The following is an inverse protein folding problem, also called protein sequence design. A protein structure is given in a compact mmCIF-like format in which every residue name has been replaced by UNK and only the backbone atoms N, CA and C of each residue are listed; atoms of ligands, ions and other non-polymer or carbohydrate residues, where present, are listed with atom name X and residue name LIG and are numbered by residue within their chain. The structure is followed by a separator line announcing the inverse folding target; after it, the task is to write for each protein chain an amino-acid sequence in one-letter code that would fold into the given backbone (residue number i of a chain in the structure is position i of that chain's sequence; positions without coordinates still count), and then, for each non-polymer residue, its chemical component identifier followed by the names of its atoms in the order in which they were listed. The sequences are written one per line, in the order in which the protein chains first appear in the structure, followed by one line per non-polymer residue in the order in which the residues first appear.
data_IF_128429375651
#
_entry.id   IF_128429375651
#
_cell.length_a   1.000
_cell.length_b   1.000
_cell.length_c   1.000
_cell.angle_alpha   90.00
_cell.angle_beta   90.00
_cell.angle_gamma   90.00
#
_symmetry.space_group_name_H-M   'P 1'
#
loop_
_entity.id
_entity.type
_entity.pdbx_description
1 polymer ?
#
# COMPACT_ATOMS: atom_id res chain seq x y z
N UNK A 1 9.82 8.10 11.31
CA UNK A 1 9.11 9.39 11.08
C UNK A 1 9.26 9.94 9.34
N UNK A 2 8.29 10.21 9.29
CA UNK A 2 8.12 10.62 7.52
C UNK A 2 8.62 12.09 7.82
N UNK A 3 9.03 13.04 6.62
CA UNK A 3 9.23 13.82 6.67
C UNK A 3 8.48 14.96 5.12
N UNK A 4 8.52 16.11 5.42
CA UNK A 4 7.82 17.09 3.78
C UNK A 4 8.57 16.72 2.67
N UNK A 5 8.12 15.87 1.67
CA UNK A 5 8.82 15.68 0.24
C UNK A 5 8.83 14.13 0.38
N UNK A 6 8.86 13.43 1.67
CA UNK A 6 8.88 12.29 1.04
C UNK A 6 7.79 11.43 0.62
N UNK A 7 8.24 10.29 -0.53
CA UNK A 7 7.33 9.92 -1.21
C UNK A 7 6.84 8.63 -0.80
N UNK A 8 5.39 7.99 -0.23
CA UNK A 8 4.77 7.39 0.39
C UNK A 8 3.64 6.74 -0.35
N UNK A 9 3.51 5.31 0.43
CA UNK A 9 2.05 4.80 -0.27
C UNK A 9 1.60 4.57 1.15
N UNK A 10 0.32 4.96 0.87
CA UNK A 10 -0.77 4.57 1.79
C UNK A 10 -1.28 3.56 0.86
N UNK A 11 -1.87 2.28 2.02
CA UNK A 11 -2.67 1.27 1.30
C UNK A 11 -4.24 1.26 0.68
N UNK A 12 -4.73 0.55 -0.22
CA UNK A 12 -5.34 0.90 -1.15
C UNK A 12 -6.06 2.55 -1.43
N UNK A 13 -5.30 3.45 -1.12
CA UNK A 13 -5.32 4.56 -1.94
C UNK A 13 -3.66 5.01 -2.97
N UNK A 14 -2.93 4.07 -2.68
CA UNK A 14 -1.92 4.41 -3.69
C UNK A 14 -0.74 5.36 -3.02
N UNK A 15 0.25 5.69 -3.92
CA UNK A 15 1.36 6.70 -4.01
C UNK A 15 0.94 8.03 -4.07
N UNK A 16 1.71 8.81 -2.86
CA UNK A 16 1.41 10.35 -2.97
C UNK A 16 2.60 10.38 -2.03
N UNK A 17 3.09 12.65 -1.57
CA UNK A 17 4.21 12.50 -1.20
C UNK A 17 3.28 13.89 0.54
N UNK A 18 4.36 13.52 1.07
CA UNK A 18 4.12 14.20 2.48
C UNK A 18 4.23 15.45 1.74
N UNK A 19 3.11 16.17 2.08
CA UNK A 19 3.38 18.24 1.95
C UNK A 19 3.53 18.99 2.90
N UNK A 20 2.65 18.10 4.03
CA UNK A 20 2.80 18.93 5.43
C UNK A 20 2.48 17.55 6.60
N UNK A 21 3.30 18.65 8.28
CA UNK A 21 2.94 17.74 8.88
C UNK A 21 2.03 18.83 10.06
N UNK A 22 0.88 19.18 10.23
CA UNK A 22 -0.22 20.02 10.90
C UNK A 22 -0.53 19.26 12.30
N UNK A 23 -0.54 19.66 13.03
CA UNK A 23 -1.54 19.91 14.71
C UNK A 23 -3.03 20.38 14.14
N UNK A 24 -4.11 19.46 14.63
CA UNK A 24 -5.59 19.87 14.49
C UNK A 24 -6.06 19.41 15.86
N UNK A 25 -6.91 20.17 16.49
CA UNK A 25 -7.61 19.72 17.43
C UNK A 25 -9.21 19.06 16.71
N UNK A 26 -9.14 17.54 17.03
CA UNK A 26 -10.50 17.26 16.45
C UNK A 26 -11.38 16.38 17.89
N UNK A 27 -12.32 16.70 17.90
CA UNK A 27 -13.37 16.33 19.30
C UNK A 27 -12.54 16.76 20.92
N UNK A 28 -11.65 17.98 20.67
CA UNK A 28 -11.19 18.26 21.65
C UNK A 28 -9.64 17.22 22.25
N UNK A 29 -9.16 16.77 21.07
CA UNK A 29 -7.68 16.08 21.40
C UNK A 29 -6.59 16.95 20.54
N UNK A 30 -6.18 17.15 20.70
CA UNK A 30 -4.96 17.78 19.66
C UNK A 30 -3.84 16.37 19.42
N UNK A 31 -3.94 16.70 17.99
CA UNK A 31 -3.24 15.33 17.40
C UNK A 31 -2.35 15.81 16.23
N UNK A 32 -1.53 14.88 15.63
CA UNK A 32 -0.07 15.65 14.75
C UNK A 32 -0.75 14.41 13.49
N UNK A 33 -0.94 14.95 11.92
CA UNK A 33 -1.20 14.50 10.91
C UNK A 33 -0.31 14.50 9.83
N UNK A 34 0.01 13.74 9.43
CA UNK A 34 0.72 14.06 7.97
C UNK A 34 -0.15 14.23 6.79
N UNK A 35 -0.25 15.05 6.26
CA UNK A 35 -0.74 15.50 4.80
C UNK A 35 -0.22 15.11 3.79
N UNK A 36 -1.03 14.10 2.95
CA UNK A 36 -0.51 13.50 2.34
C UNK A 36 -1.54 13.69 1.06
N UNK A 37 -0.66 14.55 -0.32
CA UNK A 37 -1.14 14.85 -1.53
C UNK A 37 -0.79 13.24 -2.70
N UNK A 38 -1.43 13.20 -3.14
CA UNK A 38 -1.46 12.39 -4.22
C UNK A 38 -2.16 12.64 -5.68
N UNK A 39 -0.77 12.17 -6.62
CA UNK A 39 -1.04 12.89 -7.70
C UNK A 39 -2.26 12.56 -8.91
N UNK A 40 -2.71 11.52 -8.35
CA UNK A 40 -4.31 10.86 -9.25
C UNK A 40 -5.15 11.38 -8.22
N UNK A 41 -5.85 12.06 -8.81
CA UNK A 41 -7.08 12.45 -8.39
C UNK A 41 -7.48 13.79 -7.71
N UNK A 42 -6.10 14.67 -7.53
CA UNK A 42 -5.76 15.72 -6.44
C UNK A 42 -6.29 15.25 -5.22
N UNK A 43 -6.48 13.98 -4.81
CA UNK A 43 -6.98 13.93 -3.69
C UNK A 43 -5.97 14.45 -2.28
N UNK A 44 -6.55 14.93 -1.19
CA UNK A 44 -5.09 14.75 -0.04
C UNK A 44 -5.80 13.89 1.02
N UNK A 45 -5.13 13.64 1.68
CA UNK A 45 -5.24 12.42 2.68
C UNK A 45 -4.64 13.06 3.73
N UNK A 46 -5.30 12.66 5.31
CA UNK A 46 -4.81 13.33 6.66
C UNK A 46 -5.04 11.84 7.45
N UNK A 47 -3.54 11.79 7.95
CA UNK A 47 -3.26 10.59 8.33
C UNK A 47 -2.48 10.66 10.10
N UNK A 48 -3.36 10.23 10.95
CA UNK A 48 -2.49 10.66 12.36
C UNK A 48 -1.64 9.96 12.37
N UNK A 49 -0.52 10.58 13.26
CA UNK A 49 0.73 10.15 13.18
C UNK A 49 0.72 9.09 14.21
N UNK A 50 -0.40 8.98 14.92
CA UNK A 50 -0.13 7.96 16.05
C UNK A 50 -0.11 6.51 15.36
N UNK A 51 -1.55 6.63 14.86
CA UNK A 51 -1.62 5.30 14.17
C UNK A 51 -0.70 4.76 12.49
N UNK A 52 0.43 5.78 11.95
CA UNK A 52 0.68 5.17 10.98
C UNK A 52 1.55 3.96 10.88
N UNK A 53 1.62 3.02 11.83
CA UNK A 53 2.18 1.84 12.26
C UNK A 53 0.98 0.66 11.50
N UNK A 54 -0.17 0.95 12.44
CA UNK A 54 -0.94 0.09 11.98
C UNK A 54 -2.11 0.18 11.02
N UNK A 55 -1.75 1.42 10.34
CA UNK A 55 -2.40 2.10 9.02
C UNK A 55 -1.96 1.42 7.51
N UNK A 56 -0.93 0.81 8.02
CA UNK A 56 0.30 0.58 6.97
C UNK A 56 1.01 1.61 6.09
N UNK A 57 0.99 2.51 6.64
CA UNK A 57 1.84 3.96 5.41
C UNK A 57 3.46 3.60 5.76
N UNK A 58 3.77 3.39 4.24
CA UNK A 58 5.09 3.09 4.16
C UNK A 58 5.38 3.60 3.28
N UNK A 59 7.59 4.18 2.79
CA UNK A 59 7.74 4.62 1.74
C UNK A 59 7.98 3.66 0.94
N UNK A 60 7.91 4.39 -0.35
CA UNK A 60 8.31 3.51 -1.83
C UNK A 60 9.81 2.90 -1.55
N UNK A 61 9.81 1.63 -1.94
CA UNK A 61 10.65 0.59 -2.12
C UNK A 61 11.98 1.69 -2.76
N UNK A 62 12.92 0.35 -2.93
CA UNK A 62 14.20 0.28 -3.33
C UNK A 62 14.00 -0.10 -4.50
N UNK A 63 15.49 -0.13 -5.19
CA UNK A 63 15.58 -0.83 -6.81
C UNK A 63 15.49 -2.56 -6.57
N UNK A 64 16.45 -2.62 -5.47
CA UNK A 64 16.73 -3.96 -4.83
C UNK A 64 15.40 -4.78 -5.04
N UNK A 65 13.94 -4.01 -4.31
CA UNK A 65 12.69 -4.84 -3.96
C UNK A 65 12.12 -4.65 -4.78
N UNK A 66 12.72 -3.79 -6.12
CA UNK A 66 11.92 -3.88 -7.51
C UNK A 66 12.14 -5.11 -8.16
N UNK A 67 13.33 -5.23 -8.16
CA UNK A 67 14.22 -6.44 -9.06
C UNK A 67 13.27 -7.54 -8.34
N UNK A 68 13.18 -7.88 -7.15
CA UNK A 68 12.33 -8.87 -6.59
C UNK A 68 11.02 -9.07 -7.19
N UNK A 69 10.68 -8.27 -7.04
CA UNK A 69 9.10 -7.94 -7.20
C UNK A 69 8.84 -8.41 -8.58
N UNK A 70 9.65 -7.92 -9.95
CA UNK A 70 9.92 -8.38 -11.33
C UNK A 70 10.09 -9.43 -11.59
N UNK A 71 10.75 -10.24 -11.04
CA UNK A 71 10.98 -12.13 -10.43
C UNK A 71 9.95 -12.64 -9.84
N UNK A 72 9.44 -12.31 -9.01
CA UNK A 72 7.98 -12.78 -8.78
C UNK A 72 7.08 -12.69 -9.96
N UNK A 73 7.08 -11.82 -10.33
CA UNK A 73 5.42 -11.43 -11.71
C UNK A 73 6.31 -12.09 -12.71
N UNK A 74 7.54 -12.60 -12.58
CA UNK A 74 7.77 -13.58 -13.86
C UNK A 74 7.71 -14.85 -13.23
N UNK A 75 8.17 -15.30 -12.30
CA UNK A 75 7.97 -16.64 -11.35
C UNK A 75 6.70 -17.50 -12.65
N UNK A 76 6.99 -18.89 -12.66
CA UNK A 76 5.89 -19.93 -13.24
C UNK A 76 5.32 -20.73 -12.47
N UNK A 77 5.74 -20.13 -10.97
CA UNK A 77 4.33 -20.76 -9.91
C UNK A 77 2.98 -20.53 -10.06
N UNK A 78 2.04 -21.51 -10.12
CA UNK A 78 0.24 -21.09 -10.14
C UNK A 78 -0.25 -21.33 -8.70
N UNK A 79 -0.67 -20.47 -8.33
CA UNK A 79 -1.60 -20.52 -6.82
C UNK A 79 -3.10 -22.19 -7.27
N UNK A 80 -2.74 -23.26 -6.59
CA UNK A 80 -3.70 -24.17 -7.01
C UNK A 80 -4.98 -24.16 -6.29
N UNK A 81 -5.21 -23.56 -5.62
CA UNK A 81 -6.71 -22.97 -4.85
C UNK A 81 -7.83 -23.38 -5.43
N UNK A 82 -8.38 -24.56 -5.40
CA UNK A 82 -9.53 -24.62 -6.12
C UNK A 82 -10.60 -23.79 -6.20
N UNK A 83 -10.70 -23.45 -5.39
CA UNK A 83 -12.72 -22.55 -4.52
C UNK A 83 -12.27 -21.20 -4.80
N UNK A 84 -13.18 -20.60 -5.93
CA UNK A 84 -12.65 -19.05 -6.01
C UNK A 84 -13.30 -18.42 -4.52
N UNK A 85 -13.97 -18.60 -4.10
CA UNK A 85 -14.75 -17.43 -2.50
C UNK A 85 -13.39 -17.55 -1.75
N UNK A 86 -12.33 -19.27 -1.46
CA UNK A 86 -11.46 -18.69 -0.43
C UNK A 86 -10.37 -18.06 -1.33
N UNK A 87 -10.33 -17.85 -2.48
CA UNK A 87 -8.78 -17.74 -3.28
C UNK A 87 -9.18 -15.94 -2.86
N UNK A 88 -10.11 -15.07 -3.36
CA UNK A 88 -10.87 -13.95 -3.10
C UNK A 88 -10.69 -13.55 -2.05
N UNK A 89 -10.74 -14.29 -1.32
CA UNK A 89 -11.02 -13.89 0.68
C UNK A 89 -9.41 -13.82 0.72
N UNK A 90 -8.38 -14.56 0.57
CA UNK A 90 -6.84 -14.77 0.64
C UNK A 90 -6.52 -13.72 -0.15
N UNK A 91 -6.65 -13.45 -1.73
CA UNK A 91 -6.23 -12.37 -2.18
C UNK A 91 -6.93 -10.92 -1.57
N UNK A 92 -7.41 -10.68 -1.08
CA UNK A 92 -8.28 -9.35 -0.59
C UNK A 92 -7.41 -9.27 0.49
N UNK A 93 -6.92 -10.22 1.43
CA UNK A 93 -6.46 -9.57 2.95
C UNK A 93 -5.38 -9.72 2.50
N UNK A 94 -4.28 -10.10 1.58
CA UNK A 94 -3.03 -10.05 0.78
C UNK A 94 -2.54 -8.69 0.36
N UNK A 95 -3.84 -8.43 -0.36
CA UNK A 95 -4.15 -6.52 -1.10
C UNK A 95 -4.14 -5.83 0.35
N UNK A 96 -4.76 -6.11 1.12
CA UNK A 96 -5.16 -5.40 2.37
C UNK A 96 -4.07 -5.30 3.14
N UNK A 97 -3.05 -5.97 3.02
CA UNK A 97 -1.54 -5.66 3.75
C UNK A 97 -1.02 -4.75 3.53
N UNK A 98 -1.13 -4.11 2.14
CA UNK A 98 0.12 -3.73 1.78
C UNK A 98 1.74 -3.72 1.06
N UNK A 99 1.86 -5.48 1.37
CA UNK A 99 3.15 -5.44 1.23
C UNK A 99 3.25 -5.82 -0.54
N UNK A 100 4.07 -5.10 -1.02
CA UNK A 100 4.50 -5.29 -2.32
C UNK A 100 4.48 -6.88 -2.88
N UNK A 101 5.32 -7.61 -1.99
CA UNK A 101 5.57 -8.59 -2.72
C UNK A 101 4.35 -9.86 -2.60
N UNK A 102 3.32 -9.37 -1.93
CA UNK A 102 1.67 -10.73 -1.50
C UNK A 102 1.33 -10.08 -2.71
N UNK A 103 0.86 -8.73 -2.92
CA UNK A 103 0.43 -8.04 -3.97
C UNK A 103 0.93 -8.33 -5.28
N UNK A 104 2.24 -8.24 -5.51
CA UNK A 104 3.32 -9.12 -7.07
C UNK A 104 2.50 -10.26 -6.83
N UNK A 105 2.26 -11.73 -6.02
CA UNK A 105 1.97 -12.78 -6.01
C UNK A 105 0.64 -13.15 -6.32
N UNK A 106 -0.19 -12.03 -5.98
CA UNK A 106 -1.47 -11.83 -6.58
C UNK A 106 -1.74 -11.80 -8.18
N UNK A 107 -1.21 -10.33 -8.10
CA UNK A 107 -1.18 -10.20 -9.91
C UNK A 107 -0.92 -11.35 -10.68
N UNK A 108 0.22 -11.45 -10.70
CA UNK A 108 0.74 -12.60 -11.23
C UNK A 108 -0.31 -14.30 -10.84
N UNK A 109 -0.51 -14.60 -10.11
CA UNK A 109 -2.06 -15.43 -10.12
C UNK A 109 -2.52 -15.16 -10.52
N UNK A 110 -3.27 -14.04 -10.83
CA UNK A 110 -4.49 -13.53 -11.47
C UNK A 110 -4.30 -13.26 -13.18
N UNK A 111 -3.35 -13.03 -13.33
CA UNK A 111 -3.08 -12.58 -14.90
C UNK A 111 -2.81 -14.34 -15.69
N UNK A 112 -2.09 -14.89 -15.05
CA UNK A 112 -1.72 -16.59 -15.43
C UNK A 112 -3.24 -16.85 -15.59
N UNK A 113 -4.51 -16.52 -14.53
CA UNK A 113 -5.78 -17.32 -15.15
C UNK A 113 -6.31 -17.14 -15.99
N UNK A 114 -6.16 -16.09 -16.74
CA UNK A 114 -6.90 -15.44 -17.55
C UNK A 114 -6.50 -15.46 -19.19
N UNK A 115 -5.13 -16.51 -19.15
CA UNK A 115 -4.36 -17.30 -20.49
C UNK A 115 -5.11 -18.85 -20.42
#
# INVERSE_FOLDING_TARGET
MFQIGDKVVYPMHGAGIIEAIEEKEILGEKQKYYVMKMPVGNMQVMIPMANVSTLGLRQVVDTDSLEMVLDILKDQRQDLTSSWNHRYRKNMDKIKTGDIYEVARVVRDLMRREK
#
